data_IF_819299975384
#
_entry.id   IF_819299975384
#
_cell.length_a   1.000
_cell.length_b   1.000
_cell.length_c   1.000
_cell.angle_alpha   90.00
_cell.angle_beta   90.00
_cell.angle_gamma   90.00
#
_symmetry.space_group_name_H-M   'P 1'
#
loop_
_entity.id
_entity.type
_entity.pdbx_description
1 polymer ?
#
# COMPACT_ATOMS: atom_id res chain seq x y z
N UNK A 1 -18.34 2.39 -10.23
CA UNK A 1 -18.55 1.70 -8.94
C UNK A 1 -19.27 2.17 -8.09
N UNK A 2 -19.99 0.85 -7.43
CA UNK A 2 -20.87 1.17 -6.19
C UNK A 2 -19.62 1.32 -5.00
N UNK A 3 -19.20 2.22 -4.12
CA UNK A 3 -18.05 1.76 -3.54
C UNK A 3 -18.81 1.49 -1.92
N UNK A 4 -20.29 0.94 -2.10
CA UNK A 4 -20.77 0.60 -0.64
C UNK A 4 -20.25 -0.52 -0.65
N UNK A 5 -20.23 -2.04 -1.20
CA UNK A 5 -19.20 -3.29 -0.70
C UNK A 5 -18.55 -2.92 -0.51
N UNK A 6 -16.95 -2.23 -0.83
CA UNK A 6 -16.22 -1.86 -0.13
C UNK A 6 -16.15 -0.88 1.02
N UNK A 7 -16.96 -0.48 1.14
CA UNK A 7 -17.06 0.97 2.59
C UNK A 7 -17.30 -0.66 3.76
N UNK A 8 -18.73 -1.13 3.32
CA UNK A 8 -18.93 -2.65 4.50
C UNK A 8 -17.54 -3.15 4.73
N UNK A 9 -17.28 -3.56 3.76
CA UNK A 9 -15.90 -4.77 3.59
C UNK A 9 -14.66 -4.18 4.48
N UNK A 10 -14.64 -2.90 4.40
CA UNK A 10 -13.31 -2.51 4.59
C UNK A 10 -13.50 -2.07 6.09
N UNK A 11 -14.80 -1.62 6.99
CA UNK A 11 -15.56 -1.11 7.71
C UNK A 11 -15.30 -2.60 8.84
N UNK A 12 -16.02 -3.79 8.26
CA UNK A 12 -15.86 -5.07 9.13
C UNK A 12 -14.41 -5.54 9.55
N UNK A 13 -13.71 -5.05 8.35
CA UNK A 13 -12.19 -5.58 9.08
C UNK A 13 -11.57 -4.77 9.75
N UNK A 14 -12.08 -3.52 9.83
CA UNK A 14 -11.84 -2.57 11.21
C UNK A 14 -11.97 -3.05 12.44
N UNK A 15 -13.20 -3.05 12.52
CA UNK A 15 -13.72 -3.64 13.59
C UNK A 15 -13.33 -5.04 13.90
N UNK A 16 -12.85 -6.06 12.59
CA UNK A 16 -11.79 -6.94 13.52
C UNK A 16 -10.55 -6.76 13.98
N UNK A 17 -10.45 -5.95 13.41
CA UNK A 17 -8.57 -5.59 13.57
C UNK A 17 -8.77 -4.98 15.07
N UNK A 18 -9.63 -4.05 15.49
CA UNK A 18 -9.86 -3.56 16.96
C UNK A 18 -9.86 -4.59 17.79
N UNK A 19 -11.10 -5.10 17.63
CA UNK A 19 -11.39 -6.50 18.55
C UNK A 19 -9.72 -7.92 18.69
N UNK A 20 -9.26 -7.47 17.74
CA UNK A 20 -8.21 -8.54 17.46
C UNK A 20 -7.50 -7.86 18.54
N UNK A 21 -6.81 -6.03 18.45
CA UNK A 21 -5.95 -6.01 19.43
C UNK A 21 -6.09 -5.93 20.57
N UNK A 22 -7.74 -5.76 21.18
CA UNK A 22 -8.02 -5.31 22.30
C UNK A 22 -7.97 -6.63 23.25
N UNK A 23 -8.01 -8.21 22.26
CA UNK A 23 -8.00 -9.31 22.83
C UNK A 23 -6.66 -9.96 22.84
N UNK A 24 -5.79 -9.49 21.78
CA UNK A 24 -4.35 -9.64 21.78
C UNK A 24 -3.16 -9.52 23.26
N UNK A 25 -2.52 -10.72 23.69
CA UNK A 25 -1.51 -10.47 24.62
C UNK A 25 -0.28 -10.07 24.14
N UNK A 26 0.26 -10.17 22.85
CA UNK A 26 1.36 -9.83 22.61
C UNK A 26 1.24 -8.61 21.93
N UNK A 27 2.44 -8.01 22.32
CA UNK A 27 2.80 -6.21 21.91
C UNK A 27 2.89 -6.43 20.19
N UNK A 28 3.85 -6.76 20.10
CA UNK A 28 4.32 -7.01 18.82
C UNK A 28 2.55 -7.30 17.82
N UNK A 29 1.89 -8.16 17.97
CA UNK A 29 0.77 -8.91 17.22
C UNK A 29 -0.34 -7.13 17.75
N UNK A 30 -0.05 -7.24 18.83
CA UNK A 30 -1.10 -5.56 18.89
C UNK A 30 -1.31 -4.77 18.40
N UNK A 31 0.35 -4.23 18.36
CA UNK A 31 0.63 -2.96 17.42
C UNK A 31 0.26 -3.38 16.22
N UNK A 32 0.81 -3.98 15.36
CA UNK A 32 0.37 -4.61 13.84
C UNK A 32 -1.41 -4.59 14.07
N UNK A 33 -2.33 -5.12 14.56
CA UNK A 33 -3.54 -4.74 14.82
C UNK A 33 -3.95 -3.41 14.90
N UNK A 34 -3.43 -2.26 15.74
CA UNK A 34 -3.50 -1.16 15.53
C UNK A 34 -3.45 -0.68 13.82
N UNK A 35 -2.36 -0.64 14.00
CA UNK A 35 -1.70 0.05 12.66
C UNK A 35 -2.72 -0.33 11.30
N UNK A 36 -3.17 -1.54 11.50
CA UNK A 36 -4.42 -2.10 10.40
C UNK A 36 -5.69 -1.38 10.59
N UNK A 37 -6.30 -1.17 11.65
CA UNK A 37 -6.96 -0.71 12.22
C UNK A 37 -7.20 1.14 11.73
N UNK A 38 -6.11 1.45 11.97
CA UNK A 38 -5.66 2.97 11.85
C UNK A 38 -5.78 3.05 10.36
N UNK A 39 -5.16 2.43 9.19
CA UNK A 39 -5.23 2.08 8.05
C UNK A 39 -6.23 1.80 7.42
N UNK A 40 -7.32 0.66 7.46
CA UNK A 40 -8.64 0.23 7.01
C UNK A 40 -9.88 1.79 8.03
N UNK A 41 -9.51 2.10 9.06
CA UNK A 41 -10.33 2.93 9.43
C UNK A 41 -10.62 4.35 8.54
N UNK A 42 -9.00 4.70 8.43
CA UNK A 42 -8.88 6.12 7.28
C UNK A 42 -9.26 5.29 5.86
N UNK A 43 -9.48 4.85 5.43
CA UNK A 43 -9.80 3.56 4.23
C UNK A 43 -11.22 3.88 4.16
N UNK A 44 -12.03 3.71 5.49
CA UNK A 44 -13.03 3.53 5.49
C UNK A 44 -13.85 5.00 5.44
N UNK A 45 -13.31 5.74 5.82
CA UNK A 45 -13.66 7.60 5.95
C UNK A 45 -13.24 7.57 4.41
N UNK A 46 -12.19 7.63 3.98
CA UNK A 46 -12.17 8.13 2.34
C UNK A 46 -12.93 7.60 1.35
N UNK A 47 -13.57 6.63 1.74
CA UNK A 47 -14.70 5.99 0.57
C UNK A 47 -15.62 6.24 0.96
N UNK A 48 -16.31 6.56 2.27
CA UNK A 48 -17.52 7.36 2.79
C UNK A 48 -17.95 8.42 2.13
N UNK A 49 -16.30 9.39 2.49
CA UNK A 49 -16.14 10.91 1.72
C UNK A 49 -16.81 10.79 0.04
N UNK A 50 -15.97 9.79 -0.54
CA UNK A 50 -16.11 9.84 -1.60
C UNK A 50 -16.96 8.92 -2.26
N UNK A 51 -18.03 8.25 -1.66
CA UNK A 51 -18.67 7.15 -2.32
C UNK A 51 -19.81 8.20 -2.59
N UNK A 52 -20.57 7.96 -4.07
CA UNK A 52 -21.63 8.48 -4.02
C UNK A 52 -22.44 6.89 -4.11
N UNK A 53 -23.41 7.22 -2.99
CA UNK A 53 -24.20 5.68 -2.85
C UNK A 53 -26.05 5.67 -3.33
N UNK A 54 -25.64 6.52 -4.38
CA UNK A 54 -26.59 6.95 -5.42
C UNK A 54 -27.17 4.86 -5.61
N UNK A 55 -28.82 5.27 -5.97
CA UNK A 55 -29.06 4.06 -6.59
C UNK A 55 -28.74 3.49 -7.58
N UNK A 56 -28.27 4.56 -8.55
CA UNK A 56 -27.77 4.61 -10.32
C UNK A 56 -26.75 4.16 -10.05
N UNK A 57 -25.93 2.92 -10.53
CA UNK A 57 -24.83 2.61 -10.81
C UNK A 57 -24.40 3.44 -11.96
N UNK A 58 -22.86 4.09 -11.48
CA UNK A 58 -22.49 5.37 -12.48
C UNK A 58 -21.98 4.27 -13.64
N UNK A 59 -22.78 4.80 -14.36
CA UNK A 59 -21.98 3.81 -16.16
C UNK A 59 -20.85 4.12 -16.35
N UNK A 60 -20.24 3.13 -16.06
CA UNK A 60 -18.89 3.16 -16.89
C UNK A 60 -18.73 2.91 -18.30
N UNK A 61 -17.85 3.58 -18.87
CA UNK A 61 -17.58 3.18 -20.19
C UNK A 61 -16.70 2.13 -20.47
N UNK A 62 -17.12 0.92 -21.61
CA UNK A 62 -16.77 -0.47 -21.21
C UNK A 62 -15.66 0.20 -22.67
N UNK A 63 -15.57 0.59 -23.54
CA UNK A 63 -15.18 1.37 -24.63
C UNK A 63 -13.45 2.00 -24.65
N UNK A 64 -13.73 2.56 -23.06
CA UNK A 64 -12.16 3.02 -22.50
C UNK A 64 -11.53 1.98 -21.75
N UNK A 65 -10.27 2.53 -21.75
CA UNK A 65 -9.08 1.63 -20.96
C UNK A 65 -9.55 1.80 -19.07
N UNK A 66 -9.06 1.03 -18.55
CA UNK A 66 -8.85 0.94 -16.81
C UNK A 66 -7.60 1.55 -16.62
N UNK A 67 -7.21 3.21 -16.72
CA UNK A 67 -6.11 3.36 -16.50
C UNK A 67 -6.40 3.65 -15.00
N UNK A 68 -7.15 3.86 -14.05
CA UNK A 68 -7.16 4.37 -13.41
C UNK A 68 -6.40 3.81 -12.38
N UNK A 69 -6.44 2.29 -11.99
CA UNK A 69 -5.13 1.80 -10.84
C UNK A 69 -3.87 2.06 -11.94
N UNK A 70 -3.65 2.17 -12.68
CA UNK A 70 -2.24 2.44 -13.70
C UNK A 70 -2.14 3.52 -13.03
N UNK A 71 -2.35 4.76 -13.38
CA UNK A 71 -1.89 6.08 -12.71
C UNK A 71 -1.55 6.05 -10.94
N UNK A 72 -2.52 5.26 -10.26
CA UNK A 72 -1.79 5.14 -8.65
C UNK A 72 -0.73 4.71 -8.84
N UNK A 73 -0.92 3.32 -9.52
CA UNK A 73 0.41 2.43 -9.50
C UNK A 73 1.78 3.29 -9.53
N UNK A 74 1.93 3.98 -11.12
CA UNK A 74 3.06 4.45 -11.74
C UNK A 74 3.48 5.19 -10.15
N UNK A 75 2.30 6.41 -9.66
CA UNK A 75 2.59 7.37 -8.57
C UNK A 75 3.36 6.77 -7.24
N UNK A 76 2.99 5.45 -7.15
CA UNK A 76 3.48 4.75 -6.07
C UNK A 76 5.01 4.16 -6.17
N UNK A 77 5.04 3.45 -7.50
CA UNK A 77 5.93 3.07 -8.57
C UNK A 77 7.60 4.24 -7.94
N UNK A 78 6.88 5.75 -8.17
CA UNK A 78 8.20 6.41 -8.25
C UNK A 78 8.31 6.90 -6.88
N UNK A 79 7.03 6.72 -5.83
CA UNK A 79 7.23 7.23 -4.38
C UNK A 79 8.00 5.71 -3.75
N UNK A 80 8.19 4.86 -4.08
CA UNK A 80 8.79 3.52 -3.48
C UNK A 80 9.90 3.34 -3.77
N UNK A 81 10.20 3.66 -5.39
CA UNK A 81 11.47 4.25 -6.00
C UNK A 81 12.35 4.80 -4.98
N UNK A 82 12.02 5.92 -4.77
CA UNK A 82 12.91 7.21 -4.16
C UNK A 82 12.77 6.63 -2.65
N UNK A 83 11.58 6.06 -2.13
CA UNK A 83 11.94 5.50 -0.40
C UNK A 83 13.00 4.50 -0.36
N UNK A 84 12.60 3.42 -1.47
CA UNK A 84 13.85 2.48 -1.25
C UNK A 84 15.16 3.25 -1.60
N UNK A 85 15.62 3.95 -2.54
CA UNK A 85 16.76 4.11 -2.91
C UNK A 85 17.54 5.09 -1.53
N UNK A 86 16.69 5.83 -1.41
CA UNK A 86 16.92 6.66 0.08
C UNK A 86 17.77 5.37 1.33
N UNK A 87 16.93 4.89 1.50
CA UNK A 87 17.24 3.86 2.52
C UNK A 87 18.28 2.80 2.31
N UNK A 88 18.40 2.39 0.66
CA UNK A 88 20.17 1.83 0.42
C UNK A 88 21.12 2.89 0.57
N UNK A 89 20.85 4.12 -0.06
CA UNK A 89 21.97 5.10 0.65
C UNK A 89 22.10 5.50 2.09
N UNK A 90 20.79 5.34 2.96
CA UNK A 90 21.17 5.02 4.62
C UNK A 90 22.26 4.10 5.01
N UNK A 91 21.72 2.85 4.88
CA UNK A 91 22.39 1.58 4.67
C UNK A 91 23.80 1.55 4.27
N UNK A 92 24.02 2.26 3.14
CA UNK A 92 25.43 2.41 2.26
C UNK A 92 26.44 3.25 3.62
N UNK A 93 25.96 4.38 3.94
CA UNK A 93 26.24 5.35 4.93
C UNK A 93 26.71 4.36 6.32
N UNK A 94 25.61 3.60 7.06
CA UNK A 94 25.91 2.94 7.97
C UNK A 94 27.23 1.89 7.78
N UNK A 95 27.81 1.52 6.46
CA UNK A 95 29.08 0.68 6.45
C UNK A 95 29.90 1.46 6.12
N UNK A 96 30.08 3.00 5.99
CA UNK A 96 31.03 3.79 5.66
C UNK A 96 31.61 4.46 6.98
N UNK A 97 30.19 4.78 7.64
CA UNK A 97 30.55 5.24 8.84
C UNK A 97 29.42 4.46 10.06
N UNK A 98 29.92 3.64 11.10
CA UNK A 98 29.65 2.62 12.08
C UNK A 98 28.85 3.99 12.90
N UNK A 99 28.71 4.72 13.38
CA UNK A 99 28.31 5.58 14.48
C UNK A 99 27.01 5.73 14.08
N UNK A 100 26.44 5.45 12.45
CA UNK A 100 24.89 5.86 11.76
C UNK A 100 23.90 4.76 12.13
N UNK A 101 24.76 3.95 12.94
CA UNK A 101 23.61 2.59 13.50
C UNK A 101 23.19 2.83 14.96
N UNK A 102 21.81 3.76 14.66
CA UNK A 102 21.01 3.67 15.89
C UNK A 102 20.19 2.99 16.13
N UNK A 103 20.45 1.94 17.49
CA UNK A 103 19.30 1.04 17.70
C UNK A 103 18.38 1.67 18.29
N UNK A 104 17.09 0.49 18.93
CA UNK A 104 16.99 -0.67 18.26
C UNK A 104 16.41 -0.51 16.55
N UNK A 105 15.90 0.12 16.30
CA UNK A 105 15.02 0.56 14.95
C UNK A 105 15.91 0.76 13.85
N UNK A 106 16.73 1.53 13.84
CA UNK A 106 17.81 2.25 12.24
C UNK A 106 18.66 1.38 12.57
N UNK A 107 19.29 0.19 12.71
CA UNK A 107 20.23 -0.32 12.68
C UNK A 107 20.38 -1.27 11.35
N UNK A 108 21.62 -1.54 11.05
CA UNK A 108 21.99 -1.97 9.29
C UNK A 108 21.53 -3.72 9.05
N UNK A 109 21.16 -4.11 10.42
CA UNK A 109 20.29 -5.37 10.19
C UNK A 109 19.03 -5.56 9.97
N UNK A 110 18.29 -4.11 10.65
CA UNK A 110 16.81 -4.03 10.32
C UNK A 110 16.34 -3.41 8.94
N UNK A 111 17.56 -2.12 8.71
CA UNK A 111 17.30 -1.75 7.44
C UNK A 111 17.61 -2.55 6.12
N UNK A 112 18.57 -3.20 5.98
CA UNK A 112 19.40 -4.19 5.09
C UNK A 112 17.57 -4.37 4.69
N UNK A 113 17.03 -5.93 5.21
CA UNK A 113 15.82 -6.30 4.57
C UNK A 113 14.55 -5.22 3.93
N UNK A 114 14.67 -3.87 5.02
CA UNK A 114 13.65 -3.07 4.62
C UNK A 114 13.54 -2.48 3.21
N UNK A 115 15.21 -2.08 2.98
CA UNK A 115 15.64 -1.64 1.30
C UNK A 115 15.59 -2.61 0.65
N UNK A 116 15.86 -3.75 0.85
CA UNK A 116 15.66 -5.13 -0.20
C UNK A 116 14.21 -5.15 -0.93
N UNK A 117 13.24 -5.32 0.65
CA UNK A 117 11.89 -5.45 0.29
C UNK A 117 11.15 -4.43 -0.24
N UNK A 118 11.59 -2.74 0.02
CA UNK A 118 11.00 -1.92 -0.41
C UNK A 118 11.66 -1.94 -2.23
N UNK A 119 12.51 -2.21 -2.41
CA UNK A 119 13.54 -1.88 -3.78
C UNK A 119 12.84 -3.08 -4.68
N UNK A 120 12.28 -4.10 -4.38
CA UNK A 120 11.89 -5.67 -4.78
C UNK A 120 10.32 -5.46 -5.16
N UNK A 121 9.87 -5.20 -4.14
CA UNK A 121 8.41 -5.88 -4.03
C UNK A 121 7.42 -4.26 -4.01
N UNK A 122 7.76 -3.21 -3.77
CA UNK A 122 7.08 -1.74 -3.17
C UNK A 122 7.34 -1.44 -4.66
N UNK A 123 8.50 -1.12 -5.01
CA UNK A 123 9.38 -0.53 -6.38
C UNK A 123 9.31 -1.54 -7.58
N UNK A 124 9.68 -2.33 -7.45
CA UNK A 124 9.72 -3.38 -8.66
C UNK A 124 8.55 -3.86 -8.88
N UNK A 125 7.26 -4.18 -7.60
CA UNK A 125 6.26 -5.23 -7.71
C UNK A 125 5.05 -4.21 -8.21
N UNK A 126 5.29 -2.99 -7.76
CA UNK A 126 4.67 -2.07 -8.66
C UNK A 126 4.73 -1.34 -9.91
N UNK A 127 5.87 -1.59 -9.74
CA UNK A 127 6.24 -0.89 -11.66
C UNK A 127 5.31 -2.18 -12.57
N UNK A 128 5.88 -3.34 -12.05
CA UNK A 128 5.48 -4.59 -12.82
C UNK A 128 3.74 -4.83 -12.90
N UNK A 129 3.06 -4.36 -11.84
CA UNK A 129 1.60 -4.27 -11.85
C UNK A 129 1.26 -3.21 -12.73
N UNK A 130 1.59 -2.12 -12.84
CA UNK A 130 1.75 -1.04 -13.75
C UNK A 130 1.54 -1.11 -15.10
N UNK A 131 2.83 -1.86 -15.25
CA UNK A 131 3.33 -1.91 -16.89
C UNK A 131 2.19 -2.94 -16.94
N UNK A 132 2.33 -4.10 -16.55
CA UNK A 132 1.49 -5.28 -16.80
C UNK A 132 0.01 -5.01 -17.42
N UNK A 133 -0.55 -3.89 -16.25
CA UNK A 133 -2.14 -3.62 -16.60
C UNK A 133 -2.07 -2.64 -17.60
N UNK A 134 -1.10 -2.22 -17.71
CA UNK A 134 -0.96 -0.97 -19.22
C UNK A 134 -1.08 -1.59 -20.12
N UNK A 135 0.27 -2.51 -20.50
CA UNK A 135 0.52 -3.58 -21.77
C UNK A 135 -0.41 -4.13 -21.94
N UNK A 136 -1.36 -5.04 -21.06
CA UNK A 136 -2.20 -6.18 -21.44
C UNK A 136 -3.69 -5.45 -22.08
N UNK A 137 -3.93 -4.51 -21.72
CA UNK A 137 -4.87 -4.05 -22.37
C UNK A 137 -5.24 -3.49 -23.50
N UNK A 138 -4.02 -3.07 -23.88
CA UNK A 138 -3.20 -2.41 -25.01
C UNK A 138 -3.10 -3.33 -26.15
N UNK A 139 -2.46 -4.45 -26.02
CA UNK A 139 -1.82 -5.67 -26.78
C UNK A 139 -3.16 -6.17 -27.12
N UNK A 140 -4.44 -6.54 -26.00
CA UNK A 140 -5.18 -7.58 -26.13
C UNK A 140 -6.39 -6.17 -27.01
N UNK A 141 -6.53 -5.39 -26.72
CA UNK A 141 -7.43 -4.30 -26.98
C UNK A 141 -8.57 -4.48 -26.36
N UNK A 142 -8.42 -4.90 -25.04
CA UNK A 142 -9.45 -5.46 -23.69
C UNK A 142 -9.19 -4.56 -22.42
N UNK A 143 -10.28 -4.41 -21.72
CA UNK A 143 -10.38 -4.08 -20.28
C UNK A 143 -10.48 -4.93 -19.42
#
# INVERSE_FOLDING_TARGET
MNYAAGTVLSGLGALFAVLLAGFSHDELFRTHMWILFATLAIFTILLMRNANYGLTPKKVDQSAYMDGPIRYGVIATVFWGVTGFLVGVVIAAQLAFPDLNLEPYLNFGRLRPLHTSAVIFAFGGNALIASSFYVVQRTCRAR
#
